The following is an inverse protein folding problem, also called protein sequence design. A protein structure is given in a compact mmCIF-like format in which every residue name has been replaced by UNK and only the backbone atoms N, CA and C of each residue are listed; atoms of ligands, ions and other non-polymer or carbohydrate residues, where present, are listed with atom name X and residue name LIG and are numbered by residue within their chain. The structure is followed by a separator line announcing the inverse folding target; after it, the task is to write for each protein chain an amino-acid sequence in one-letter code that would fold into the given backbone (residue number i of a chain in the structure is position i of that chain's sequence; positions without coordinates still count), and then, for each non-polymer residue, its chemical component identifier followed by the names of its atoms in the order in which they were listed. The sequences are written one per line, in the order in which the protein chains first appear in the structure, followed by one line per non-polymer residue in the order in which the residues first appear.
data_IF_849614123366
#
_entry.id   IF_849614123366
#
_cell.length_a   1.000
_cell.length_b   1.000
_cell.length_c   1.000
_cell.angle_alpha   90.00
_cell.angle_beta   90.00
_cell.angle_gamma   90.00
#
_symmetry.space_group_name_H-M   'P 1'
#
loop_
_entity.id
_entity.type
_entity.pdbx_description
1 polymer ?
#
# COMPACT_ATOMS: atom_id res chain seq x y z
N UNK A 1 -15.74 -17.54 -18.63
CA UNK A 1 -16.29 -15.86 -18.53
C UNK A 1 -15.18 -14.88 -19.56
N UNK A 2 -15.72 -14.33 -20.71
CA UNK A 2 -14.64 -13.95 -21.62
C UNK A 2 -14.35 -12.41 -20.98
N UNK A 3 -13.25 -12.38 -20.10
CA UNK A 3 -12.62 -11.01 -19.63
C UNK A 3 -13.38 -10.20 -20.33
N UNK A 4 -13.25 -8.86 -20.13
CA UNK A 4 -13.98 -7.63 -20.66
C UNK A 4 -12.61 -7.08 -21.49
N UNK A 5 -12.34 -6.83 -22.83
CA UNK A 5 -11.38 -5.67 -23.48
C UNK A 5 -11.28 -4.46 -22.59
N UNK A 6 -10.57 -4.43 -22.13
CA UNK A 6 -10.56 -2.93 -21.35
C UNK A 6 -9.31 -2.11 -21.75
N UNK A 7 -9.33 -1.83 -23.06
CA UNK A 7 -8.32 -1.41 -24.03
C UNK A 7 -8.46 -0.05 -23.89
N UNK A 8 -9.73 0.93 -24.11
CA UNK A 8 -10.25 2.28 -23.58
C UNK A 8 -10.11 2.70 -22.46
N UNK A 9 -10.14 1.65 -20.99
CA UNK A 9 -9.53 1.96 -19.80
C UNK A 9 -8.38 2.13 -19.89
N UNK A 10 -7.23 1.03 -20.08
CA UNK A 10 -5.85 1.42 -20.49
C UNK A 10 -5.34 2.33 -21.10
N UNK A 11 -5.55 2.49 -22.38
CA UNK A 11 -5.14 3.82 -22.94
C UNK A 11 -5.73 5.38 -21.95
N UNK A 12 -6.65 5.41 -21.31
CA UNK A 12 -7.11 6.49 -20.81
C UNK A 12 -6.18 6.46 -19.60
N UNK A 13 -6.15 5.57 -18.64
CA UNK A 13 -5.42 5.59 -17.07
C UNK A 13 -3.94 5.76 -17.77
N UNK A 14 -3.35 5.10 -18.61
CA UNK A 14 -2.03 5.47 -19.07
C UNK A 14 -1.83 6.75 -19.52
N UNK A 15 -2.12 7.66 -20.49
CA UNK A 15 -2.38 8.79 -20.49
C UNK A 15 -2.58 9.84 -19.39
N UNK A 16 -3.28 9.49 -18.55
CA UNK A 16 -3.84 9.98 -17.22
C UNK A 16 -2.42 10.68 -16.27
N UNK A 17 -1.91 9.43 -15.95
CA UNK A 17 -0.79 8.40 -15.25
C UNK A 17 0.78 9.43 -15.88
N UNK A 18 0.32 9.73 -17.31
CA UNK A 18 1.70 10.57 -17.93
C UNK A 18 1.71 12.21 -17.66
N UNK A 19 0.36 12.47 -17.69
CA UNK A 19 0.15 13.61 -17.79
C UNK A 19 -0.04 14.25 -16.17
N UNK A 20 -0.06 13.50 -15.01
CA UNK A 20 0.09 13.90 -13.74
C UNK A 20 1.49 13.69 -13.79
N UNK A 21 2.10 12.60 -14.50
CA UNK A 21 3.97 12.54 -14.13
C UNK A 21 4.39 13.73 -14.52
N UNK A 22 4.22 14.18 -15.80
CA UNK A 22 4.66 15.45 -15.97
C UNK A 22 4.36 16.58 -15.29
N UNK A 23 3.30 16.49 -14.90
CA UNK A 23 2.70 17.73 -13.73
C UNK A 23 3.68 17.88 -12.14
N UNK A 24 3.77 16.82 -11.82
CA UNK A 24 5.08 16.17 -10.74
C UNK A 24 6.55 16.61 -11.20
N UNK A 25 6.82 16.03 -12.06
CA UNK A 25 8.37 16.79 -13.01
C UNK A 25 8.45 18.46 -12.93
N UNK A 26 7.86 18.63 -13.12
CA UNK A 26 7.19 20.44 -13.27
C UNK A 26 7.02 21.05 -11.67
N UNK A 27 6.62 20.24 -10.69
CA UNK A 27 6.53 20.92 -9.28
C UNK A 27 7.88 20.61 -8.76
N UNK A 28 8.34 19.37 -9.14
CA UNK A 28 9.88 19.51 -8.59
C UNK A 28 10.75 20.28 -9.47
N UNK A 29 10.85 20.45 -10.41
CA UNK A 29 11.61 21.73 -11.33
C UNK A 29 11.75 22.74 -10.64
N UNK A 30 10.21 23.17 -10.15
CA UNK A 30 9.88 24.58 -9.83
C UNK A 30 10.30 24.75 -7.98
N UNK A 31 9.89 23.64 -7.44
CA UNK A 31 9.47 24.01 -5.86
C UNK A 31 11.24 23.63 -5.47
N UNK A 32 12.32 22.38 -6.11
CA UNK A 32 13.58 22.65 -5.77
C UNK A 32 14.19 23.73 -6.44
N UNK A 33 14.26 24.66 -7.19
CA UNK A 33 14.76 25.61 -7.67
C UNK A 33 14.32 26.89 -7.11
N UNK A 34 13.42 26.87 -6.02
CA UNK A 34 13.18 28.14 -5.43
C UNK A 34 13.72 27.81 -3.43
N UNK A 35 14.58 28.02 -3.59
CA UNK A 35 15.70 28.17 -2.59
C UNK A 35 15.22 29.65 -1.71
N UNK A 36 13.79 30.74 -2.50
CA UNK A 36 13.96 31.43 -1.52
C UNK A 36 12.11 32.23 -2.15
N UNK A 37 11.37 31.28 -1.64
CA UNK A 37 10.24 32.58 -1.19
C UNK A 37 9.59 31.80 -0.38
N UNK A 38 8.60 32.60 0.66
CA UNK A 38 7.59 32.44 1.67
C UNK A 38 6.09 32.24 0.63
N UNK A 39 5.94 31.47 0.25
CA UNK A 39 4.81 31.41 -0.02
C UNK A 39 3.83 29.81 1.34
N UNK A 40 3.12 30.40 1.64
CA UNK A 40 2.22 29.41 2.81
C UNK A 40 1.56 27.83 2.02
N UNK A 41 1.89 27.57 1.33
CA UNK A 41 1.71 25.94 1.15
C UNK A 41 2.54 25.37 0.59
N UNK A 42 2.64 23.90 1.00
CA UNK A 42 3.78 23.35 0.79
C UNK A 42 4.21 22.75 -0.18
N UNK A 43 5.21 22.97 -1.21
CA UNK A 43 5.32 22.59 -2.96
C UNK A 43 4.57 21.19 -2.79
N UNK A 44 5.01 20.06 -2.21
CA UNK A 44 4.10 18.49 -2.26
C UNK A 44 2.59 18.58 -1.99
N UNK A 45 2.29 19.78 -1.19
CA UNK A 45 0.44 19.50 -0.99
C UNK A 45 0.20 19.89 -2.28
N UNK A 46 0.87 20.98 -2.95
CA UNK A 46 0.18 21.61 -4.20
C UNK A 46 0.54 20.37 -5.30
N UNK A 47 1.93 19.72 -5.52
CA UNK A 47 1.71 18.68 -6.89
C UNK A 47 0.95 18.08 -6.50
N UNK A 48 0.63 17.06 -5.37
CA UNK A 48 -0.04 16.09 -4.90
C UNK A 48 -1.41 16.28 -5.60
N UNK A 49 -2.36 18.04 -4.92
CA UNK A 49 -3.21 18.04 -5.50
C UNK A 49 -3.38 18.30 -6.89
N UNK A 50 -2.71 19.16 -7.42
CA UNK A 50 -2.99 18.87 -8.88
C UNK A 50 -2.90 17.96 -9.91
N UNK A 51 -1.89 16.92 -9.15
CA UNK A 51 -1.88 15.69 -9.98
C UNK A 51 -3.59 14.69 -9.51
N UNK A 52 -3.64 14.95 -8.58
CA UNK A 52 -5.32 14.34 -7.90
C UNK A 52 -6.56 14.51 -8.77
N UNK A 53 -6.70 15.70 -9.14
CA UNK A 53 -7.58 16.80 -9.76
C UNK A 53 -7.60 16.37 -11.27
N UNK A 54 -6.05 16.50 -11.71
CA UNK A 54 -6.10 16.13 -13.36
C UNK A 54 -6.83 14.57 -13.53
N UNK A 55 -6.51 13.37 -12.67
CA UNK A 55 -6.46 12.28 -13.22
C UNK A 55 -8.07 12.19 -12.56
N UNK A 56 -8.67 12.65 -11.10
CA UNK A 56 -9.85 11.84 -10.91
C UNK A 56 -11.00 12.76 -12.11
N UNK A 57 -10.30 14.09 -12.44
CA UNK A 57 -11.64 14.66 -13.15
C UNK A 57 -11.20 13.86 -14.52
N UNK A 58 -10.61 13.74 -15.47
CA UNK A 58 -9.93 12.55 -16.48
C UNK A 58 -10.65 11.44 -16.48
N UNK A 59 -10.82 10.52 -15.35
CA UNK A 59 -11.30 9.51 -15.15
C UNK A 59 -12.95 9.70 -15.18
N UNK A 60 -13.22 10.89 -14.40
CA UNK A 60 -15.02 10.91 -14.38
C UNK A 60 -15.56 11.48 -15.45
N UNK A 61 -14.37 12.16 -16.55
CA UNK A 61 -15.43 12.72 -17.88
C UNK A 61 -15.31 11.17 -18.58
N UNK A 62 -14.11 10.12 -18.42
CA UNK A 62 -14.38 9.51 -19.28
C UNK A 62 -15.07 8.16 -18.94
N UNK A 63 -15.45 8.21 -17.81
CA UNK A 63 -16.15 6.53 -17.61
C UNK A 63 -17.02 7.06 -15.79
N UNK A 64 -18.30 8.22 -16.11
CA UNK A 64 -18.82 8.73 -15.52
C UNK A 64 -19.78 7.91 -14.54
N UNK A 65 -20.17 6.64 -15.13
CA UNK A 65 -20.74 5.70 -14.03
C UNK A 65 -20.06 4.59 -12.90
N UNK A 66 -18.23 4.87 -13.17
CA UNK A 66 -17.48 4.18 -12.06
C UNK A 66 -17.38 5.05 -10.80
N UNK A 67 -17.11 4.66 -9.94
CA UNK A 67 -16.72 4.98 -8.56
C UNK A 67 -15.05 5.56 -8.47
N UNK A 68 -14.70 6.29 -7.81
CA UNK A 68 -13.50 7.10 -7.40
C UNK A 68 -13.28 6.82 -5.97
N UNK A 69 -11.73 6.99 -5.68
CA UNK A 69 -11.17 5.98 -4.59
C UNK A 69 -10.05 7.18 -4.56
N UNK A 70 -9.60 7.94 -4.09
CA UNK A 70 -8.07 8.79 -4.86
C UNK A 70 -7.94 8.73 -2.83
N UNK A 71 -6.30 8.78 -2.99
CA UNK A 71 -6.05 8.85 -1.47
C UNK A 71 -5.94 10.43 -0.90
N UNK A 72 -5.61 11.68 -1.92
CA UNK A 72 -6.37 13.01 -1.37
C UNK A 72 -7.33 13.43 -1.72
N UNK A 73 -8.33 13.06 -2.26
CA UNK A 73 -10.28 13.25 -2.42
C UNK A 73 -10.67 12.68 -1.06
N UNK A 74 -11.92 13.24 -0.74
CA UNK A 74 -12.62 13.29 0.27
C UNK A 74 -13.53 11.85 -0.19
N UNK A 75 -12.94 10.62 0.30
CA UNK A 75 -13.91 9.58 0.64
C UNK A 75 -15.12 10.05 0.30
N UNK A 76 -16.43 9.23 -0.51
CA UNK A 76 -17.84 8.95 -0.51
C UNK A 76 -18.27 7.90 -0.06
N UNK A 77 -19.04 7.22 0.24
CA UNK A 77 -19.65 5.97 0.37
C UNK A 77 -20.38 5.73 -0.81
N UNK A 78 -21.04 6.85 -2.16
CA UNK A 78 -21.30 6.36 -3.27
C UNK A 78 -20.47 5.55 -4.38
N UNK A 79 -19.30 5.72 -3.96
CA UNK A 79 -18.55 4.93 -4.55
C UNK A 79 -18.78 3.06 -4.19
N UNK A 80 -19.20 2.94 -2.89
CA UNK A 80 -19.65 1.19 -2.41
C UNK A 80 -20.62 0.69 -2.92
N UNK A 81 -21.62 1.78 -3.84
CA UNK A 81 -22.65 1.01 -4.72
C UNK A 81 -22.05 1.10 -6.04
N UNK A 82 -20.99 1.42 -6.41
CA UNK A 82 -20.74 1.35 -8.11
C UNK A 82 -19.98 -0.36 -8.01
N UNK A 83 -20.29 -1.03 -9.15
CA UNK A 83 -19.17 -2.15 -9.30
C UNK A 83 -18.00 -2.14 -9.24
N UNK A 84 -17.66 -1.34 -10.19
CA UNK A 84 -16.42 -0.53 -10.55
C UNK A 84 -16.32 0.53 -10.33
N UNK A 85 -14.73 0.80 -9.42
CA UNK A 85 -14.48 1.93 -9.03
C UNK A 85 -12.52 1.83 -9.42
N UNK A 86 -12.37 2.95 -9.71
CA UNK A 86 -11.12 3.41 -9.87
C UNK A 86 -10.34 4.18 -8.24
N UNK A 87 -8.74 3.33 -8.36
CA UNK A 87 -8.53 3.32 -7.01
C UNK A 87 -7.14 4.13 -7.61
N UNK A 88 -6.72 5.52 -7.00
CA UNK A 88 -5.59 5.77 -7.40
C UNK A 88 -4.66 6.90 -6.29
N UNK A 89 -3.34 6.93 -6.98
CA UNK A 89 -2.68 7.08 -5.56
C UNK A 89 -2.12 8.38 -6.67
N UNK A 90 -2.33 9.47 -6.28
CA UNK A 90 -1.41 10.34 -6.84
C UNK A 90 0.65 10.45 -7.27
N UNK A 91 0.72 10.12 -6.19
CA UNK A 91 2.24 10.45 -5.49
C UNK A 91 2.35 8.87 -4.56
N UNK A 92 2.61 7.87 -5.34
CA UNK A 92 2.79 7.09 -4.11
C UNK A 92 4.69 6.93 -3.75
N UNK A 93 4.68 6.85 -2.82
CA UNK A 93 6.51 7.38 -2.35
C UNK A 93 6.57 8.76 -1.82
N UNK A 94 5.55 9.26 -1.45
CA UNK A 94 5.52 11.25 -0.74
C UNK A 94 6.99 11.39 -0.55
N UNK A 95 7.49 10.79 0.41
CA UNK A 95 8.12 10.79 1.02
C UNK A 95 9.62 11.09 -0.48
N UNK A 96 9.84 9.85 -1.29
CA UNK A 96 10.98 9.72 -2.14
C UNK A 96 10.74 11.28 -2.78
N UNK A 97 9.68 11.64 -3.28
CA UNK A 97 9.41 12.70 -3.99
C UNK A 97 9.47 13.72 -3.64
N UNK A 98 9.59 13.81 -1.98
CA UNK A 98 10.62 15.13 -1.49
C UNK A 98 11.96 15.01 -1.14
N UNK A 99 12.52 13.58 -1.43
CA UNK A 99 13.66 13.51 -1.10
C UNK A 99 14.57 13.24 -2.61
N UNK A 100 13.75 13.42 -3.64
CA UNK A 100 13.98 14.28 -4.70
C UNK A 100 14.86 12.72 -6.05
N UNK A 101 14.26 11.32 -4.81
CA UNK A 101 14.50 9.99 -5.89
C UNK A 101 13.45 9.58 -6.79
N UNK A 102 13.89 8.14 -7.61
CA UNK A 102 13.39 8.02 -8.62
C UNK A 102 12.37 6.88 -8.03
N UNK A 103 12.50 6.78 -6.76
CA UNK A 103 11.11 5.81 -6.52
C UNK A 103 10.38 5.67 -5.82
N UNK A 104 9.39 7.34 -6.66
CA UNK A 104 8.01 7.02 -6.54
C UNK A 104 7.16 7.28 -7.61
N UNK A 105 5.73 7.01 -7.82
CA UNK A 105 5.02 6.70 -9.22
C UNK A 105 3.76 7.25 -8.70
N UNK A 106 3.31 7.45 -10.00
CA UNK A 106 1.66 7.44 -9.70
C UNK A 106 1.20 6.36 -10.53
N UNK A 107 -0.02 6.01 -9.30
CA UNK A 107 -0.58 4.78 -9.07
C UNK A 107 -2.05 4.64 -9.66
N UNK A 108 -2.76 4.06 -11.01
CA UNK A 108 -4.25 4.31 -11.22
C UNK A 108 -4.65 2.87 -11.48
N UNK A 109 -5.61 1.97 -10.14
CA UNK A 109 -5.64 1.18 -10.55
C UNK A 109 -7.57 1.04 -10.67
N UNK A 110 -7.75 -0.14 -11.20
CA UNK A 110 -9.32 -0.68 -11.42
C UNK A 110 -10.00 -1.81 -11.06
N UNK A 111 -10.84 -1.15 -9.90
CA UNK A 111 -11.46 -2.76 -9.32
C UNK A 111 -12.71 -3.07 -9.86
N UNK A 112 -13.23 -4.09 -10.40
CA UNK A 112 -14.79 -4.79 -10.31
C UNK A 112 -15.08 -5.75 -9.39
N UNK A 113 -16.39 -5.48 -9.36
CA UNK A 113 -16.55 -6.32 -7.84
C UNK A 113 -15.43 -6.65 -6.80
N UNK A 114 -15.13 -5.79 -6.39
CA UNK A 114 -13.85 -5.88 -5.43
C UNK A 114 -12.59 -6.85 -5.76
N UNK A 115 -12.37 -6.91 -7.38
CA UNK A 115 -11.16 -7.81 -7.57
C UNK A 115 -10.25 -6.55 -8.32
N UNK A 116 -9.18 -6.52 -7.96
CA UNK A 116 -7.77 -5.62 -9.06
C UNK A 116 -8.10 -5.89 -10.18
N UNK A 117 -8.53 -5.49 -11.43
CA UNK A 117 -8.28 -6.00 -13.26
C UNK A 117 -7.53 -5.27 -14.20
N UNK A 118 -7.24 -3.99 -13.59
CA UNK A 118 -6.65 -3.22 -14.47
C UNK A 118 -5.63 -2.01 -13.37
N UNK A 119 -4.35 -2.51 -13.91
CA UNK A 119 -3.51 -1.61 -13.41
C UNK A 119 -2.60 -0.76 -14.37
N UNK A 120 -1.95 0.65 -14.00
CA UNK A 120 -1.06 1.50 -14.54
C UNK A 120 -0.30 2.28 -13.11
N UNK A 121 1.01 2.38 -13.41
CA UNK A 121 2.02 3.02 -12.47
C UNK A 121 2.91 2.98 -13.64
N UNK A 122 3.23 4.77 -13.14
CA UNK A 122 3.86 5.28 -14.43
C UNK A 122 5.24 6.00 -12.92
N UNK A 123 6.14 5.85 -13.12
CA UNK A 123 7.19 6.04 -12.58
C UNK A 123 8.14 7.57 -13.55
N UNK A 124 7.58 8.46 -13.06
CA UNK A 124 8.42 10.30 -13.99
C UNK A 124 9.26 10.14 -13.83
N UNK A 125 10.74 9.71 -13.08
CA UNK A 125 11.81 10.24 -13.01
C UNK A 125 12.52 9.39 -14.04
N UNK A 126 12.11 8.14 -14.13
CA UNK A 126 13.16 7.22 -14.93
C UNK A 126 11.93 6.97 -16.39
N UNK A 127 11.13 7.74 -16.32
CA UNK A 127 10.12 7.86 -17.86
C UNK A 127 9.75 5.87 -18.04
N UNK A 128 9.03 5.48 -16.95
CA UNK A 128 8.59 4.07 -16.93
C UNK A 128 7.21 3.68 -16.94
N UNK A 129 6.39 3.04 -17.59
CA UNK A 129 5.13 3.22 -17.62
C UNK A 129 4.90 1.56 -17.63
N UNK A 130 4.51 0.98 -16.43
CA UNK A 130 3.77 -0.37 -16.46
C UNK A 130 2.26 -0.21 -16.58
N UNK A 131 1.33 -1.19 -17.39
CA UNK A 131 0.36 -0.99 -17.66
C UNK A 131 0.14 -2.72 -17.94
N UNK A 132 -1.28 -3.03 -17.02
CA UNK A 132 -1.99 -4.38 -17.42
C UNK A 132 -3.32 -4.66 -17.36
N UNK A 133 -3.67 -5.93 -17.98
CA UNK A 133 -4.91 -5.81 -17.48
C UNK A 133 -4.99 -7.88 -17.12
N UNK A 134 -5.45 -8.09 -16.39
CA UNK A 134 -5.75 -9.29 -15.61
C UNK A 134 -6.68 -10.19 -16.54
N UNK A 135 -5.68 -11.50 -17.22
CA UNK A 135 -5.65 -12.15 -17.95
C UNK A 135 -5.40 -12.21 -19.23
N UNK A 136 -5.06 -10.59 -19.44
CA UNK A 136 -4.24 -10.32 -21.15
C UNK A 136 -2.90 -10.07 -21.20
N UNK A 137 -2.50 -10.26 -19.66
CA UNK A 137 -1.12 -9.32 -19.76
C UNK A 137 -0.52 -7.96 -18.74
N UNK A 138 1.02 -7.94 -19.07
CA UNK A 138 1.70 -6.73 -18.57
C UNK A 138 2.52 -6.05 -19.66
N UNK A 139 2.44 -4.81 -19.76
CA UNK A 139 3.27 -4.33 -20.71
C UNK A 139 4.09 -3.24 -20.02
N UNK A 140 5.36 -3.10 -20.52
CA UNK A 140 5.94 -1.69 -19.70
C UNK A 140 6.61 -0.85 -21.42
N UNK A 141 6.79 0.36 -21.07
CA UNK A 141 6.61 1.05 -21.87
C UNK A 141 6.11 0.85 -23.47
N UNK A 142 4.89 0.11 -23.81
CA UNK A 142 4.12 -0.37 -24.76
C UNK A 142 4.89 -1.88 -24.98
N UNK A 143 5.77 -2.37 -24.69
CA UNK A 143 6.16 -3.66 -24.51
C UNK A 143 5.72 -5.09 -24.14
N UNK A 144 5.38 -5.86 -24.76
CA UNK A 144 4.75 -6.94 -24.08
C UNK A 144 5.61 -7.31 -22.97
N UNK A 145 5.62 -7.81 -21.95
CA UNK A 145 6.44 -8.61 -20.41
C UNK A 145 6.41 -9.55 -20.47
N UNK A 146 6.85 -10.72 -20.88
CA UNK A 146 7.74 -11.80 -21.00
C UNK A 146 8.63 -12.80 -20.31
N UNK A 147 8.16 -13.34 -19.20
CA UNK A 147 8.75 -13.76 -17.58
C UNK A 147 9.90 -15.02 -18.44
N UNK A 148 11.06 -15.02 -17.94
CA UNK A 148 12.48 -15.72 -17.21
C UNK A 148 11.63 -16.75 -16.74
N UNK A 149 11.80 -17.89 -16.83
CA UNK A 149 11.70 -18.95 -15.58
C UNK A 149 13.34 -18.74 -14.88
N UNK A 150 12.79 -18.69 -13.30
CA UNK A 150 13.83 -18.32 -12.65
C UNK A 150 14.00 -19.50 -11.53
N UNK A 151 14.74 -19.78 -11.15
CA UNK A 151 15.32 -21.00 -9.72
C UNK A 151 16.48 -20.40 -9.36
N UNK A 152 16.08 -20.85 -7.95
CA UNK A 152 17.15 -20.57 -6.60
C UNK A 152 17.89 -18.78 -7.08
N UNK A 153 17.48 -17.71 -6.28
CA UNK A 153 18.13 -16.42 -5.97
C UNK A 153 16.87 -15.48 -5.74
N UNK A 154 15.85 -15.32 -5.57
CA UNK A 154 15.21 -15.01 -5.14
C UNK A 154 15.30 -12.92 -5.16
N UNK A 155 14.80 -12.26 -5.79
CA UNK A 155 15.11 -10.81 -5.24
C UNK A 155 13.80 -9.99 -4.87
N UNK A 156 13.93 -9.63 -3.41
CA UNK A 156 13.38 -9.30 -2.72
C UNK A 156 13.09 -7.80 -2.71
N UNK A 157 12.24 -6.87 -3.33
CA UNK A 157 12.16 -5.60 -2.95
C UNK A 157 10.88 -5.48 -1.74
N UNK A 158 11.93 -4.54 -0.75
CA UNK A 158 11.52 -4.24 0.46
C UNK A 158 11.09 -2.22 0.79
N UNK A 159 10.51 -2.05 1.69
CA UNK A 159 10.52 -1.05 1.85
C UNK A 159 11.57 -0.47 2.64
N UNK A 160 12.43 0.87 1.65
CA UNK A 160 13.13 1.30 2.35
C UNK A 160 13.52 2.12 4.04
N UNK A 161 12.01 2.38 4.22
CA UNK A 161 12.00 2.67 5.49
C UNK A 161 11.30 1.53 6.56
N UNK A 162 10.97 0.78 5.98
CA UNK A 162 11.24 -0.76 6.94
C UNK A 162 13.24 -1.09 7.23
N UNK A 163 13.27 -1.06 5.66
CA UNK A 163 14.67 -1.53 5.94
C UNK A 163 15.92 -0.76 7.13
N UNK A 164 15.46 0.57 6.68
CA UNK A 164 16.45 1.25 7.83
C UNK A 164 16.30 1.70 8.77
N UNK A 165 15.00 0.93 9.86
CA UNK A 165 14.32 0.88 10.84
C UNK A 165 14.90 -0.13 11.29
N UNK A 166 14.46 -1.40 10.59
CA UNK A 166 14.50 -2.67 11.62
C UNK A 166 14.75 -3.78 9.98
N UNK A 167 14.27 -3.86 9.38
CA UNK A 167 14.81 -4.86 8.68
C UNK A 167 16.12 -5.02 8.41
N UNK A 168 17.24 -4.39 8.06
CA UNK A 168 18.35 -4.47 8.00
C UNK A 168 19.46 -5.04 9.24
N UNK A 169 18.95 -5.63 9.86
CA UNK A 169 19.19 -6.37 11.17
C UNK A 169 18.81 -7.78 10.91
N UNK A 170 18.16 -8.00 10.05
CA UNK A 170 17.81 -9.44 9.15
C UNK A 170 18.79 -9.92 8.09
N UNK A 171 18.89 -10.92 8.52
CA UNK A 171 19.73 -11.78 7.55
C UNK A 171 19.00 -12.35 5.89
N UNK A 172 17.76 -11.73 5.96
CA UNK A 172 17.22 -11.82 4.75
C UNK A 172 17.93 -11.37 3.25
N UNK A 173 18.51 -12.54 2.39
CA UNK A 173 18.96 -12.70 1.61
C UNK A 173 18.35 -11.64 0.08
N UNK A 174 19.13 -11.14 -0.70
CA UNK A 174 18.51 -10.60 -2.14
C UNK A 174 17.42 -9.46 -2.06
N UNK A 175 17.59 -8.64 -0.43
CA UNK A 175 16.96 -7.65 -0.29
C UNK A 175 17.43 -6.47 -1.07
N UNK A 176 16.56 -5.76 -1.91
CA UNK A 176 16.21 -4.73 -2.78
C UNK A 176 15.42 -3.54 -1.76
N UNK A 177 16.01 -2.42 -1.51
CA UNK A 177 14.92 -1.27 -0.80
C UNK A 177 14.73 -0.48 -1.56
N UNK A 178 13.63 -0.34 -1.51
CA UNK A 178 13.08 0.76 -2.58
C UNK A 178 11.44 1.91 -1.89
N UNK A 179 11.29 2.86 -2.04
CA UNK A 179 10.04 3.75 -1.82
C UNK A 179 8.79 3.12 -1.91
N UNK A 180 8.01 3.66 -2.87
CA UNK A 180 7.20 3.34 -3.56
C UNK A 180 6.33 2.00 -3.65
N UNK A 181 5.81 1.83 -2.83
CA UNK A 181 4.62 0.28 -2.96
C UNK A 181 4.11 -0.40 -4.16
N UNK A 182 3.61 0.46 -4.53
CA UNK A 182 3.18 0.38 -5.90
C UNK A 182 4.26 -0.02 -7.17
N UNK A 183 5.01 0.83 -6.89
CA UNK A 183 6.48 0.51 -7.74
C UNK A 183 6.96 -0.80 -7.36
N UNK A 184 7.13 -1.54 -6.49
CA UNK A 184 8.15 -2.37 -6.19
C UNK A 184 6.99 -3.22 -6.86
N UNK A 185 5.37 -3.30 -6.63
CA UNK A 185 4.22 -4.13 -7.43
C UNK A 185 4.67 -4.26 -9.07
N UNK A 186 4.39 -2.71 -9.26
CA UNK A 186 5.15 -2.84 -10.93
C UNK A 186 6.32 -3.85 -11.26
N UNK A 187 7.18 -3.23 -10.57
CA UNK A 187 8.51 -3.94 -10.90
C UNK A 187 8.17 -5.55 -11.22
N UNK A 188 7.73 -5.67 -9.90
CA UNK A 188 7.64 -7.33 -9.73
C UNK A 188 6.42 -7.94 -10.99
N UNK A 189 6.00 -7.00 -11.46
CA UNK A 189 4.85 -7.74 -12.43
C UNK A 189 6.07 -7.70 -14.23
N UNK A 190 6.84 -6.93 -14.28
CA UNK A 190 7.92 -6.90 -15.19
C UNK A 190 9.17 -7.53 -15.04
N UNK A 191 9.35 -8.51 -14.11
CA UNK A 191 10.37 -9.60 -13.93
C UNK A 191 11.48 -8.57 -13.93
N UNK A 192 11.71 -7.74 -12.56
CA UNK A 192 12.61 -6.76 -12.16
C UNK A 192 12.68 -6.78 -10.83
N UNK A 193 11.86 -8.01 -10.32
CA UNK A 193 12.04 -8.28 -9.20
C UNK A 193 10.69 -9.36 -8.82
N UNK A 194 10.87 -9.96 -7.32
CA UNK A 194 10.30 -11.47 -7.62
C UNK A 194 9.24 -11.82 -6.61
N UNK A 195 9.32 -11.15 -5.62
CA UNK A 195 8.74 -11.13 -4.40
C UNK A 195 8.98 -9.88 -3.63
N UNK A 196 7.85 -9.53 -2.76
CA UNK A 196 7.70 -8.80 -1.46
C UNK A 196 6.62 -8.60 -0.62
N UNK A 197 7.52 -8.35 0.57
CA UNK A 197 6.27 -7.97 1.79
C UNK A 197 6.81 -7.05 2.24
N UNK A 198 5.69 -6.37 3.39
CA UNK A 198 5.07 -5.24 4.52
C UNK A 198 5.40 -5.87 5.90
N UNK A 199 5.58 -5.33 6.54
CA UNK A 199 5.52 -5.20 8.32
C UNK A 199 4.06 -4.42 8.74
N UNK A 200 3.93 -3.29 7.80
CA UNK A 200 3.20 -2.28 7.98
C UNK A 200 2.11 -2.43 7.25
N UNK A 201 0.90 -2.05 7.61
CA UNK A 201 -0.40 -2.08 6.38
C UNK A 201 0.10 -1.07 5.74
N UNK A 202 -0.85 -1.24 4.70
CA UNK A 202 -1.37 -0.78 3.47
C UNK A 202 -2.56 -0.06 3.24
N UNK A 203 -2.44 1.07 2.43
CA UNK A 203 -3.99 1.32 2.01
C UNK A 203 -4.55 0.44 0.61
N UNK A 204 -5.46 0.60 -0.02
CA UNK A 204 -6.09 0.19 -1.11
C UNK A 204 -5.46 0.67 -2.35
N UNK A 205 -5.17 2.35 -2.00
CA UNK A 205 -4.79 3.31 -3.43
C UNK A 205 -2.99 2.83 -3.42
N UNK A 206 -2.23 2.73 -2.35
CA UNK A 206 -1.01 1.89 -2.12
C UNK A 206 -0.92 0.70 -3.52
N UNK A 207 -2.18 -0.03 -3.33
CA UNK A 207 -1.88 -1.47 -4.19
C UNK A 207 -2.28 -1.86 -4.88
N UNK A 208 -3.58 -1.32 -5.24
CA UNK A 208 -4.74 -1.94 -6.27
C UNK A 208 -4.57 -2.00 -7.66
N UNK A 209 -3.62 -1.31 -7.96
CA UNK A 209 -2.46 -1.02 -9.38
C UNK A 209 -1.72 -1.67 -9.33
N UNK A 210 -0.50 -1.94 -8.60
CA UNK A 210 0.33 -3.27 -8.37
C UNK A 210 0.09 -4.30 -8.39
N UNK A 211 -1.44 -4.57 -7.98
CA UNK A 211 -1.86 -6.12 -7.38
C UNK A 211 -2.37 -6.54 -8.76
N UNK A 212 -3.18 -5.62 -9.59
CA UNK A 212 -4.26 -5.84 -10.41
C UNK A 212 -2.69 -5.99 -11.88
N UNK A 213 -1.69 -5.62 -11.72
CA UNK A 213 -0.63 -5.79 -12.61
C UNK A 213 -0.21 -7.03 -12.67
N UNK A 214 0.21 -7.12 -11.14
CA UNK A 214 1.01 -8.91 -10.45
C UNK A 214 -0.22 -9.86 -10.85
N UNK A 215 -1.55 -9.79 -10.66
CA UNK A 215 -2.46 -11.06 -10.86
C UNK A 215 -1.90 -10.95 -12.73
N UNK A 216 -2.17 -9.82 -13.84
CA UNK A 216 -1.92 -9.97 -15.05
C UNK A 216 -0.76 -10.38 -15.20
N UNK A 217 0.63 -11.11 -14.48
CA UNK A 217 1.67 -11.33 -14.61
C UNK A 217 1.90 -12.96 -14.20
N UNK A 218 0.98 -13.46 -13.86
CA UNK A 218 0.54 -14.19 -13.01
C UNK A 218 0.82 -14.84 -11.37
N UNK A 219 1.15 -13.47 -10.75
CA UNK A 219 1.91 -13.37 -9.51
C UNK A 219 0.17 -13.04 -8.41
N UNK A 220 0.40 -13.18 -7.13
CA UNK A 220 -0.43 -13.17 -6.40
C UNK A 220 -0.29 -12.22 -4.72
N UNK A 221 -1.06 -10.99 -4.57
CA UNK A 221 -1.23 -10.33 -3.24
C UNK A 221 -2.04 -10.94 -2.43
N UNK A 222 -1.30 -11.05 -0.85
CA UNK A 222 -2.25 -11.29 0.33
C UNK A 222 -1.77 -10.92 1.25
N UNK A 223 -2.94 -10.71 2.49
CA UNK A 223 -2.63 -10.18 4.05
C UNK A 223 -1.45 -11.32 4.37
N UNK A 224 -0.66 -10.92 5.26
CA UNK A 224 0.17 -11.86 6.16
C UNK A 224 -0.17 -12.58 7.35
N UNK A 225 -1.09 -12.63 7.58
CA UNK A 225 -2.37 -13.94 8.21
C UNK A 225 -2.70 -14.72 6.84
N UNK A 226 -2.26 -14.66 5.57
CA UNK A 226 -3.27 -15.60 4.47
C UNK A 226 -4.61 -15.02 4.27
N UNK A 227 -4.92 -13.86 5.04
CA UNK A 227 -6.67 -13.18 3.94
C UNK A 227 -5.87 -12.76 2.25
N UNK A 228 -7.45 -13.05 1.45
CA UNK A 228 -7.55 -12.07 0.34
C UNK A 228 -7.77 -10.75 0.61
N UNK A 229 -6.90 -10.00 -0.74
CA UNK A 229 -7.13 -8.53 -0.12
C UNK A 229 -8.21 -8.41 -1.27
N UNK A 230 -9.43 -6.87 -0.71
CA UNK A 230 -10.90 -6.89 -1.74
C UNK A 230 -10.44 -5.15 -1.62
N UNK A 231 -10.80 -5.16 -2.65
CA UNK A 231 -11.01 -3.70 -3.23
C UNK A 231 -12.44 -2.88 -3.19
N UNK A 232 -12.26 -1.64 -2.55
CA UNK A 232 -13.47 -1.02 -2.67
C UNK A 232 -14.02 -1.10 -1.59
N UNK A 233 -13.55 -1.22 -0.24
CA UNK A 233 -13.99 -1.67 0.83
C UNK A 233 -14.51 -0.49 2.15
N UNK A 234 -15.70 -0.26 2.93
CA UNK A 234 -15.98 0.75 3.39
C UNK A 234 -15.01 1.67 4.00
N UNK A 235 -13.76 0.72 4.59
CA UNK A 235 -12.58 1.31 5.20
C UNK A 235 -11.69 0.83 4.35
N UNK A 236 -11.11 1.43 3.31
CA UNK A 236 -10.16 1.35 2.37
C UNK A 236 -8.24 1.05 2.79
N UNK A 237 -8.37 0.62 4.46
CA UNK A 237 -6.88 0.48 5.22
C UNK A 237 -7.08 -1.17 5.40
N UNK A 238 -5.93 -1.29 5.03
CA UNK A 238 -5.70 -2.85 5.13
C UNK A 238 -5.41 -3.05 6.35
N UNK A 239 -5.79 -3.92 7.53
CA UNK A 239 -5.30 -4.21 8.77
C UNK A 239 -4.25 -4.77 9.22
N UNK A 240 -3.36 -5.63 8.04
CA UNK A 240 -2.02 -6.19 7.80
C UNK A 240 -1.31 -5.65 7.00
N UNK A 241 -0.04 -5.89 7.70
CA UNK A 241 0.91 -6.14 6.06
C UNK A 241 0.92 -7.12 5.30
N UNK A 242 1.37 -7.24 4.12
CA UNK A 242 0.94 -7.90 2.45
C UNK A 242 2.48 -9.11 2.66
N UNK A 243 2.22 -9.83 1.77
CA UNK A 243 3.26 -10.51 1.05
C UNK A 243 2.83 -10.83 -0.80
N UNK A 244 3.50 -10.79 -1.43
CA UNK A 244 3.06 -10.57 -2.88
C UNK A 244 4.45 -11.14 -3.73
N UNK A 245 4.09 -11.47 -4.90
CA UNK A 245 5.05 -12.42 -5.95
C UNK A 245 4.35 -13.29 -6.29
N UNK A 246 5.34 -13.85 -7.01
CA UNK A 246 5.10 -15.38 -8.07
C UNK A 246 4.69 -16.64 -6.78
N UNK A 247 4.00 -17.64 -7.34
CA UNK A 247 3.64 -18.36 -6.31
C UNK A 247 4.81 -19.04 -5.21
N UNK A 248 6.03 -19.78 -6.23
CA UNK A 248 7.08 -20.17 -5.88
C UNK A 248 7.94 -19.46 -5.21
N UNK A 249 7.72 -17.79 -5.48
CA UNK A 249 9.05 -16.94 -4.92
C UNK A 249 7.81 -17.01 -3.38
N UNK A 250 6.97 -16.45 -3.62
CA UNK A 250 6.24 -16.18 -1.95
C UNK A 250 5.65 -17.32 -1.08
N UNK A 251 6.32 -18.89 -1.42
CA UNK A 251 5.94 -19.38 -0.82
C UNK A 251 7.23 -20.04 -0.04
N UNK A 252 8.78 -19.71 -0.42
CA UNK A 252 10.16 -19.62 -0.23
C UNK A 252 10.08 -18.33 1.18
N UNK A 253 9.45 -17.16 0.35
CA UNK A 253 9.74 -16.09 1.28
C UNK A 253 8.83 -16.18 2.24
N UNK A 254 7.61 -17.16 2.49
CA UNK A 254 7.53 -17.19 3.62
C UNK A 254 7.81 -18.03 4.63
N UNK A 255 8.65 -19.18 4.38
CA UNK A 255 9.46 -19.91 5.13
C UNK A 255 10.73 -19.21 5.47
N UNK A 256 10.92 -18.46 4.97
CA UNK A 256 12.04 -17.15 5.45
C UNK A 256 11.58 -16.18 6.36
N UNK A 257 10.58 -15.85 6.49
CA UNK A 257 10.00 -14.70 7.41
C UNK A 257 9.80 -15.53 8.53
N UNK A 258 9.06 -16.81 8.54
CA UNK A 258 8.31 -17.43 9.36
C UNK A 258 9.90 -17.93 10.42
N UNK A 259 11.22 -18.25 9.68
CA UNK A 259 12.33 -18.89 10.12
C UNK A 259 13.32 -17.91 11.00
N UNK A 260 12.95 -16.59 10.91
CA UNK A 260 13.70 -15.25 11.51
C UNK A 260 12.65 -14.89 12.31
N UNK A 261 11.41 -15.17 12.51
CA UNK A 261 10.43 -14.60 13.18
C UNK A 261 10.70 -13.17 12.65
N UNK A 262 9.71 -12.46 11.45
CA UNK A 262 9.64 -11.13 11.32
C UNK A 262 8.48 -10.93 11.37
N UNK A 263 8.65 -9.88 12.35
CA UNK A 263 7.12 -8.92 12.78
C UNK A 263 6.24 -8.56 11.78
N UNK A 264 4.65 -8.37 12.31
CA UNK A 264 3.86 -7.78 11.46
C UNK A 264 3.03 -6.95 12.46
N UNK A 265 2.73 -6.14 11.96
CA UNK A 265 1.08 -5.66 12.63
C UNK A 265 -0.19 -5.90 11.87
N UNK A 266 -1.32 -5.58 13.09
CA UNK A 266 -2.51 -6.20 12.52
C UNK A 266 -3.28 -5.13 13.48
N UNK A 267 -4.20 -3.91 12.44
CA UNK A 267 -4.78 -3.07 13.42
C UNK A 267 -6.45 -3.67 13.62
N UNK A 268 -6.87 -3.04 14.46
CA UNK A 268 -8.53 -3.31 14.54
C UNK A 268 -8.89 -4.60 14.54
N UNK A 269 -7.95 -5.53 15.23
CA UNK A 269 -8.01 -7.12 15.16
C UNK A 269 -9.36 -7.81 16.20
N UNK A 270 -10.21 -8.39 15.06
CA UNK A 270 -11.14 -9.19 15.71
C UNK A 270 -11.00 -10.36 16.56
N UNK A 271 -12.03 -10.89 17.14
CA UNK A 271 -12.11 -12.00 17.85
C UNK A 271 -11.53 -13.38 17.08
N UNK A 272 -12.21 -13.40 15.70
CA UNK A 272 -12.40 -14.62 14.41
C UNK A 272 -11.26 -13.97 14.06
N UNK A 273 -10.18 -13.62 14.31
CA UNK A 273 -8.49 -13.49 13.80
C UNK A 273 -7.93 -14.57 14.29
N UNK A 274 -6.82 -14.98 13.24
CA UNK A 274 -6.47 -16.41 13.54
C UNK A 274 -5.41 -15.90 14.89
N UNK A 275 -5.02 -14.67 14.55
CA UNK A 275 -3.74 -14.23 15.74
C UNK A 275 -4.23 -13.62 16.80
N UNK A 276 -5.88 -13.89 17.01
CA UNK A 276 -6.53 -13.24 18.23
C UNK A 276 -5.72 -14.38 19.63
N UNK A 277 -5.55 -15.53 19.32
CA UNK A 277 -5.34 -16.88 20.00
C UNK A 277 -3.82 -16.17 20.49
N UNK A 278 -3.12 -15.42 20.20
CA UNK A 278 -2.05 -14.99 20.77
C UNK A 278 -2.06 -14.40 21.74
N UNK A 279 -2.78 -13.38 22.04
CA UNK A 279 -3.13 -12.61 23.65
C UNK A 279 -3.24 -13.05 24.37
N UNK A 280 -2.86 -12.85 25.78
CA UNK A 280 -2.96 -13.74 26.87
C UNK A 280 -4.57 -13.87 27.39
N UNK A 281 -5.19 -14.94 27.71
CA UNK A 281 -6.42 -15.37 28.32
C UNK A 281 -7.26 -14.41 28.88
N UNK A 282 -6.63 -13.68 29.82
CA UNK A 282 -7.34 -12.53 30.30
C UNK A 282 -7.71 -11.32 29.29
N UNK A 283 -6.81 -11.11 28.21
CA UNK A 283 -6.96 -10.22 27.12
C UNK A 283 -7.65 -10.78 26.11
N UNK A 284 -7.80 -11.71 25.96
CA UNK A 284 -8.75 -12.32 25.11
C UNK A 284 -10.19 -11.85 25.81
N UNK A 285 -10.81 -12.37 26.73
CA UNK A 285 -12.27 -11.75 27.57
C UNK A 285 -12.36 -10.41 27.72
N UNK A 286 -11.34 -9.88 28.35
CA UNK A 286 -11.08 -8.06 28.54
C UNK A 286 -11.71 -7.69 26.93
N UNK A 287 -11.09 -7.86 26.25
CA UNK A 287 -10.94 -6.90 24.77
C UNK A 287 -11.83 -7.72 23.90
N UNK A 288 -12.57 -8.65 24.16
CA UNK A 288 -13.70 -9.56 23.21
C UNK A 288 -14.61 -8.42 22.55
N UNK A 289 -14.92 -7.83 21.42
CA UNK A 289 -15.94 -7.36 21.15
C UNK A 289 -15.37 -5.66 20.75
N UNK A 290 -13.99 -5.52 21.21
CA UNK A 290 -13.70 -4.22 20.73
C UNK A 290 -13.13 -4.00 19.83
N UNK A 291 -13.72 -2.90 19.32
CA UNK A 291 -12.93 -2.62 17.63
C UNK A 291 -11.37 -1.97 17.48
N UNK A 292 -11.25 -1.08 18.69
CA UNK A 292 -10.00 -0.61 18.20
C UNK A 292 -8.57 -1.64 18.89
N UNK A 293 -8.19 -2.79 19.20
CA UNK A 293 -7.35 -3.73 19.47
C UNK A 293 -6.12 -3.69 18.30
N UNK A 294 -4.98 -3.63 18.36
CA UNK A 294 -3.98 -3.47 17.54
C UNK A 294 -3.12 -4.00 18.06
N UNK A 295 -2.45 -5.25 17.24
CA UNK A 295 -1.06 -5.68 17.78
C UNK A 295 -0.26 -5.76 16.93
N UNK A 296 1.36 -5.91 17.36
CA UNK A 296 2.19 -6.42 16.33
C UNK A 296 3.20 -7.75 16.64
N UNK A 297 3.04 -8.58 16.16
CA UNK A 297 3.47 -10.13 17.04
C UNK A 297 4.47 -10.74 15.29
N UNK A 298 5.48 -11.38 16.56
CA UNK A 298 6.48 -12.70 15.61
C UNK A 298 6.34 -13.92 15.66
N UNK A 299 5.36 -14.70 14.45
CA UNK A 299 4.79 -15.92 14.63
C UNK A 299 3.70 -15.80 15.63
N UNK A 300 3.51 -16.33 17.30
CA UNK A 300 2.62 -16.26 17.98
C UNK A 300 2.89 -15.66 19.07
N UNK A 301 4.11 -14.47 19.37
CA UNK A 301 4.13 -13.52 20.48
C UNK A 301 3.91 -12.39 19.85
N UNK A 302 3.26 -12.27 21.24
CA UNK A 302 2.70 -10.17 21.20
C UNK A 302 4.30 -9.38 21.42
N UNK A 303 4.41 -8.62 20.47
CA UNK A 303 5.26 -7.84 20.84
C UNK A 303 5.14 -6.33 21.04
N UNK A 304 3.62 -5.93 20.88
CA UNK A 304 3.00 -4.67 21.40
C UNK A 304 1.50 -4.89 21.02
N UNK A 305 0.87 -4.40 22.13
CA UNK A 305 -0.26 -4.28 21.96
C UNK A 305 -1.01 -2.93 22.46
N UNK A 306 -1.44 -2.46 21.77
CA UNK A 306 -2.35 -0.86 21.50
C UNK A 306 -3.96 -1.03 21.65
N UNK A 307 -4.55 -0.79 22.63
CA UNK A 307 -5.98 -0.55 22.75
C UNK A 307 -6.81 0.69 22.25
N UNK A 308 -7.34 1.42 21.42
CA UNK A 308 -7.67 2.68 21.21
C UNK A 308 -8.65 2.91 20.77
N UNK A 309 -9.54 3.67 21.13
CA UNK A 309 -11.19 3.79 21.16
C UNK A 309 -11.40 4.72 19.63
N UNK A 310 -12.19 3.94 18.87
CA UNK A 310 -11.76 4.48 17.23
C UNK A 310 -12.59 5.49 17.57
N UNK A 311 -13.78 6.25 18.25
CA UNK A 311 -13.99 7.48 18.25
C UNK A 311 -13.66 8.50 18.87
N UNK A 312 -12.91 8.42 19.85
CA UNK A 312 -12.16 9.37 20.19
C UNK A 312 -10.78 9.71 20.14
N UNK A 313 -9.99 8.54 19.78
CA UNK A 313 -8.90 7.91 19.16
C UNK A 313 -7.73 7.93 20.06
N UNK A 314 -8.40 8.02 21.42
CA UNK A 314 -8.06 7.84 22.85
C UNK A 314 -7.19 6.62 22.87
N UNK A 315 -5.79 6.76 23.75
CA UNK A 315 -4.89 5.40 23.76
C UNK A 315 -5.51 5.03 25.43
N UNK A 316 -5.98 3.57 25.09
CA UNK A 316 -7.13 3.27 26.85
C UNK A 316 -5.99 2.26 27.18
N UNK A 317 -5.24 1.79 26.28
CA UNK A 317 -3.75 0.48 26.24
C UNK A 317 -3.29 0.68 26.05
N UNK A 318 -1.64 0.47 26.16
CA UNK A 318 -0.20 0.49 25.69
C UNK A 318 0.89 -0.59 26.21
N UNK A 319 1.12 -1.80 26.47
CA UNK A 319 1.81 -2.70 26.16
C UNK A 319 2.85 -3.12 25.26
N UNK A 320 3.86 -3.56 26.07
CA UNK A 320 5.26 -4.11 24.84
C UNK A 320 6.05 -3.52 24.85
N UNK A 321 7.32 -3.51 24.10
CA UNK A 321 8.92 -3.29 24.03
C UNK A 321 8.55 -1.53 23.80
N UNK A 322 9.35 -0.89 24.14
CA UNK A 322 9.59 0.25 23.48
C UNK A 322 9.42 0.64 22.01
N UNK A 323 10.27 -0.40 21.64
CA UNK A 323 10.57 0.09 20.23
C UNK A 323 9.43 -0.94 19.14
N UNK A 324 8.97 -1.74 19.38
CA UNK A 324 7.54 -2.19 18.92
C UNK A 324 6.33 -1.71 19.07
N UNK A 325 5.59 -0.72 19.99
CA UNK A 325 5.11 -0.15 20.33
C UNK A 325 5.13 1.44 19.51
N UNK A 326 6.44 1.72 19.49
CA UNK A 326 6.41 2.85 18.89
C UNK A 326 6.14 2.58 17.16
N UNK A 327 6.69 1.54 16.81
CA UNK A 327 6.34 0.92 15.35
C UNK A 327 4.91 1.10 15.38
N UNK A 328 3.72 0.24 16.21
CA UNK A 328 2.87 -0.02 15.96
C UNK A 328 1.61 1.24 16.30
N UNK A 329 1.95 1.88 16.89
CA UNK A 329 1.41 3.80 17.38
C UNK A 329 1.46 4.16 15.91
N UNK A 330 2.88 4.29 14.90
CA UNK A 330 2.42 5.11 13.97
C UNK A 330 1.90 4.49 12.88
N UNK A 331 1.60 3.12 12.94
CA UNK A 331 0.95 2.51 12.03
C UNK A 331 -0.37 2.54 12.18
N UNK A 332 -1.10 2.72 13.46
CA UNK A 332 -2.35 2.95 13.70
C UNK A 332 -3.04 4.54 13.39
N UNK A 333 -1.53 5.15 13.58
CA UNK A 333 -1.80 6.88 13.48
C UNK A 333 -1.80 7.11 11.89
N UNK A 334 -0.89 6.27 10.82
CA UNK A 334 -1.18 6.10 9.92
C UNK A 334 -2.57 6.16 9.22
N UNK A 335 -3.39 4.80 9.98
CA UNK A 335 -4.18 4.33 9.30
C UNK A 335 -5.58 5.13 9.99
N UNK A 336 -5.74 5.76 11.27
CA UNK A 336 -7.04 6.46 11.92
C UNK A 336 -6.51 8.25 12.40
N UNK A 337 -5.43 8.50 11.25
CA UNK A 337 -5.03 9.96 11.79
C UNK A 337 -4.51 10.35 13.68
N UNK A 338 -3.81 10.97 13.80
CA UNK A 338 -3.47 11.44 15.34
C UNK A 338 -4.38 11.11 16.02
N UNK A 339 -3.48 10.46 17.30
CA UNK A 339 -4.25 9.63 17.98
C UNK A 339 -4.49 10.59 19.67
N UNK A 340 -5.39 10.76 20.15
CA UNK A 340 -4.98 11.73 21.27
C UNK A 340 -4.80 11.19 22.43
N UNK A 341 -3.62 11.83 23.07
CA UNK A 341 -3.62 11.32 24.42
C UNK A 341 -4.60 11.74 25.20
N UNK A 342 -5.29 10.97 26.03
CA UNK A 342 -6.24 11.49 26.97
C UNK A 342 -5.40 12.05 27.87
N UNK A 343 -5.58 13.22 28.26
CA UNK A 343 -5.13 13.66 29.58
C UNK A 343 -5.40 12.47 30.76
N UNK A 344 -3.71 12.12 31.38
CA UNK A 344 -3.98 10.67 32.33
C UNK A 344 -4.32 11.98 33.51
N UNK A 345 -5.01 12.07 34.03
CA UNK A 345 -5.59 12.17 35.68
C UNK A 345 -4.74 10.94 36.18
N UNK A 346 -3.70 10.97 36.37
CA UNK A 346 -3.12 10.74 37.37
C UNK A 346 -3.76 11.05 38.88
N UNK A 347 -4.56 10.13 39.12
CA UNK A 347 -5.64 10.08 40.25
C UNK A 347 -3.95 10.14 41.64
N UNK A 348 -4.33 10.52 42.53
CA UNK A 348 -3.04 10.57 43.22
C UNK A 348 -2.64 9.14 43.65
#
# INVERSE_FOLDING_TARGET
MTVPELTRELEVASRLAREAGALLLHHRAVGFSVEHKTSLEDPVTAADREASALIVSGLAEAFPADGLLSEEETDSAARLSCERVWIIDPIDGTSEFIKGTADYCVSIGLAVGNDAVLGVVYAPTTDELFAGVVGQGVWKDGQKVNRAPRSDNWRIAVSDTEFGRELNRHDLPGMLPSGSIALKLARLSADEADVTFTMSPRSEWDIAAGDALLQAAGGKLRRRDGGEVRYNQPQPHLEQGLIAGLPDAVNWLEGELSRRRLPTAHLGMKASAPAWKYLKESDQDALNGHSGVNIRHAGNEVLALLVVDPETRSVERAEGDAFHLERLTRDVVRAMGPLSTADAKLSP
#
